data_IF_621940832837
#
_entry.id   IF_621940832837
#
_cell.length_a   1.000
_cell.length_b   1.000
_cell.length_c   1.000
_cell.angle_alpha   90.00
_cell.angle_beta   90.00
_cell.angle_gamma   90.00
#
_symmetry.space_group_name_H-M   'P 1'
#
loop_
_entity.id
_entity.type
_entity.pdbx_description
1 polymer ?
#
# COMPACT_ATOMS: atom_id res chain seq x y z
N UNK A 1 -7.09 24.60 48.11
CA UNK A 1 -8.51 24.80 47.94
C UNK A 1 -8.74 24.25 47.19
N UNK A 2 -8.81 22.89 46.55
CA UNK A 2 -9.98 21.73 46.27
C UNK A 2 -11.53 22.75 45.60
N UNK A 3 -12.14 22.36 44.94
CA UNK A 3 -13.42 22.26 44.24
C UNK A 3 -13.55 21.31 43.29
N UNK A 4 -13.70 19.85 43.50
CA UNK A 4 -14.39 19.20 42.70
C UNK A 4 -15.86 19.22 42.34
N UNK A 5 -16.97 19.19 41.20
CA UNK A 5 -17.89 18.90 40.96
C UNK A 5 -18.24 17.58 40.38
N UNK A 6 -18.57 16.60 41.05
CA UNK A 6 -19.13 15.67 40.33
C UNK A 6 -20.83 15.89 39.82
N UNK A 7 -21.40 15.25 39.53
CA UNK A 7 -22.98 14.86 39.08
C UNK A 7 -23.35 14.37 37.59
N UNK A 8 -23.47 13.26 36.85
CA UNK A 8 -24.25 12.60 35.78
C UNK A 8 -24.20 11.46 35.41
N UNK A 9 -25.01 10.43 36.34
CA UNK A 9 -25.90 9.38 36.47
C UNK A 9 -26.60 9.75 34.94
N UNK A 10 -26.20 8.68 34.29
CA UNK A 10 -27.09 8.16 33.00
C UNK A 10 -27.39 7.01 32.60
N UNK A 11 -27.42 6.06 33.40
CA UNK A 11 -27.24 4.73 32.61
C UNK A 11 -28.47 4.41 31.83
N UNK A 12 -28.10 4.05 30.29
CA UNK A 12 -29.13 3.32 29.64
C UNK A 12 -28.39 2.42 28.51
N UNK A 13 -28.76 1.04 29.00
CA UNK A 13 -28.41 0.10 28.06
C UNK A 13 -29.47 -0.27 27.06
N UNK A 14 -29.80 -0.67 26.29
CA UNK A 14 -30.42 -1.30 25.54
C UNK A 14 -29.81 -2.31 24.18
N UNK A 15 -30.00 -3.23 24.14
CA UNK A 15 -29.29 -4.50 23.47
C UNK A 15 -30.92 -4.61 22.71
N UNK A 16 -30.48 -4.97 20.84
CA UNK A 16 -31.59 -5.32 20.37
C UNK A 16 -30.24 -5.82 18.90
N UNK A 17 -31.12 -6.61 18.02
CA UNK A 17 -31.39 -8.26 17.76
C UNK A 17 -31.33 -8.85 16.70
N UNK A 18 -30.80 -9.92 16.18
CA UNK A 18 -30.44 -10.17 14.61
C UNK A 18 -31.51 -10.25 13.52
N UNK A 19 -31.35 -10.35 12.39
CA UNK A 19 -31.69 -10.57 11.50
C UNK A 19 -31.06 -11.16 10.52
N UNK A 20 -31.12 -12.74 10.51
CA UNK A 20 -30.65 -13.80 9.31
C UNK A 20 -31.67 -13.35 8.22
N UNK A 21 -31.45 -13.38 6.85
CA UNK A 21 -32.50 -13.79 5.66
C UNK A 21 -31.57 -14.50 4.58
N UNK A 22 -31.74 -16.11 4.34
CA UNK A 22 -32.45 -17.00 4.29
C UNK A 22 -32.92 -16.64 2.77
N UNK A 23 -32.28 -17.25 1.48
CA UNK A 23 -33.03 -17.57 0.44
C UNK A 23 -32.13 -18.67 0.00
N UNK A 24 -33.69 -20.06 -0.28
CA UNK A 24 -33.49 -21.02 -0.31
C UNK A 24 -34.35 -21.35 -1.93
N UNK A 25 -33.84 -22.61 -2.24
CA UNK A 25 -34.84 -23.05 -3.71
C UNK A 25 -34.09 -22.74 -5.06
N UNK A 26 -33.86 -24.44 -5.31
CA UNK A 26 -33.62 -24.97 -6.06
C UNK A 26 -34.98 -25.30 -7.16
N UNK A 27 -34.69 -25.74 -8.20
CA UNK A 27 -35.25 -26.73 -8.89
C UNK A 27 -34.23 -27.91 -10.15
N UNK A 28 -34.21 -28.66 -9.50
CA UNK A 28 -33.95 -30.02 -10.80
C UNK A 28 -34.63 -29.61 -11.92
N UNK A 29 -34.21 -30.43 -13.03
CA UNK A 29 -33.93 -30.80 -14.19
C UNK A 29 -33.13 -31.70 -14.66
N UNK A 30 -33.56 -32.83 -15.15
CA UNK A 30 -33.44 -34.44 -15.48
C UNK A 30 -32.36 -34.25 -16.96
N UNK A 31 -30.99 -35.12 -17.21
CA UNK A 31 -30.24 -35.20 -18.22
C UNK A 31 -30.93 -35.97 -19.43
N UNK A 32 -29.95 -36.78 -20.67
CA UNK A 32 -29.01 -36.07 -21.02
C UNK A 32 -29.52 -36.36 -22.63
N UNK A 33 -28.97 -35.75 -23.32
CA UNK A 33 -28.73 -35.89 -24.83
C UNK A 33 -27.29 -35.46 -25.51
N UNK A 34 -26.72 -36.58 -26.33
CA UNK A 34 -26.09 -36.12 -27.03
C UNK A 34 -25.95 -35.61 -28.80
N UNK A 35 -25.00 -34.69 -28.97
CA UNK A 35 -24.86 -34.13 -30.17
C UNK A 35 -23.14 -33.29 -30.84
N UNK A 36 -22.82 -33.37 -31.09
CA UNK A 36 -21.86 -32.84 -32.19
C UNK A 36 -20.27 -32.26 -31.43
N UNK A 37 -19.23 -32.42 -31.45
CA UNK A 37 -17.61 -31.71 -31.33
C UNK A 37 -17.88 -30.37 -32.25
N UNK A 38 -17.69 -29.15 -31.64
CA UNK A 38 -17.75 -27.85 -32.33
C UNK A 38 -17.42 -26.70 -31.67
N UNK A 39 -16.33 -25.86 -31.88
CA UNK A 39 -15.97 -24.73 -31.70
C UNK A 39 -15.57 -24.45 -29.64
N UNK A 40 -14.15 -24.45 -29.62
CA UNK A 40 -13.93 -24.01 -28.19
C UNK A 40 -14.32 -22.86 -27.75
N UNK A 41 -14.74 -22.15 -27.04
CA UNK A 41 -14.80 -20.34 -26.74
C UNK A 41 -13.31 -20.37 -27.39
N UNK A 42 -13.22 -19.21 -27.71
CA UNK A 42 -12.30 -18.04 -28.17
C UNK A 42 -12.33 -17.33 -27.20
N UNK A 43 -12.02 -17.49 -25.54
CA UNK A 43 -12.04 -16.98 -24.81
C UNK A 43 -10.74 -15.75 -25.00
N UNK A 44 -11.77 -13.82 -25.49
CA UNK A 44 -10.79 -12.72 -26.17
C UNK A 44 -10.31 -12.50 -24.45
N UNK A 45 -9.38 -12.44 -23.89
CA UNK A 45 -8.69 -12.06 -23.04
C UNK A 45 -8.45 -10.43 -23.13
N UNK A 46 -9.60 -10.59 -22.20
CA UNK A 46 -9.11 -8.71 -22.30
C UNK A 46 -8.12 -8.35 -21.29
N UNK A 47 -7.69 -7.09 -22.08
CA UNK A 47 -6.10 -6.46 -21.79
C UNK A 47 -6.45 -6.06 -20.20
N UNK A 48 -5.19 -6.33 -19.13
CA UNK A 48 -5.22 -6.56 -17.80
C UNK A 48 -5.47 -5.14 -17.65
N UNK A 49 -6.69 -4.66 -16.96
CA UNK A 49 -7.09 -3.33 -16.21
C UNK A 49 -6.04 -3.14 -14.89
N UNK A 50 -5.14 -2.22 -15.32
CA UNK A 50 -4.30 -1.71 -14.33
C UNK A 50 -5.21 -1.09 -13.51
N UNK A 51 -5.12 -1.94 -12.27
CA UNK A 51 -6.29 -1.34 -11.65
C UNK A 51 -5.74 -0.23 -10.44
N UNK A 52 -5.53 0.57 -10.89
CA UNK A 52 -4.86 1.74 -9.73
C UNK A 52 -5.20 1.43 -8.21
N UNK A 53 -4.66 1.18 -7.50
CA UNK A 53 -5.17 0.91 -5.69
C UNK A 53 -6.10 1.79 -5.41
N UNK A 54 -7.18 0.89 -4.55
CA UNK A 54 -7.98 1.99 -4.13
C UNK A 54 -7.57 2.74 -3.10
N UNK A 55 -7.74 3.61 -2.86
CA UNK A 55 -7.38 4.51 -1.79
C UNK A 55 -8.53 4.42 -0.38
N UNK A 56 -7.76 3.38 0.87
CA UNK A 56 -8.30 3.46 2.02
C UNK A 56 -8.39 4.72 2.49
N UNK A 57 -10.13 4.90 3.09
CA UNK A 57 -10.12 6.65 3.60
C UNK A 57 -9.01 7.46 4.86
N UNK A 58 -9.20 8.67 4.41
CA UNK A 58 -7.86 9.08 5.19
C UNK A 58 -8.97 9.69 6.10
N UNK A 59 -8.51 9.55 7.78
CA UNK A 59 -9.10 10.24 8.26
C UNK A 59 -8.58 11.72 8.75
N UNK A 60 -8.71 12.64 8.40
CA UNK A 60 -8.50 13.82 8.17
C UNK A 60 -7.89 14.63 7.12
N UNK A 61 -8.11 16.32 6.94
CA UNK A 61 -8.42 17.04 5.79
C UNK A 61 -6.37 17.03 5.58
N UNK A 62 -6.41 16.63 3.85
CA UNK A 62 -4.59 16.59 3.18
C UNK A 62 -4.06 14.86 3.23
N UNK A 63 -4.86 13.71 3.70
CA UNK A 63 -4.28 12.48 2.86
C UNK A 63 -4.81 12.54 1.43
N UNK A 64 -3.83 12.20 1.09
CA UNK A 64 -3.45 12.62 -0.84
C UNK A 64 -3.74 10.92 -1.61
N UNK A 65 -3.28 9.57 -0.69
CA UNK A 65 -3.16 8.12 -1.22
C UNK A 65 -3.25 7.82 0.10
N UNK A 66 -3.65 6.77 0.44
CA UNK A 66 -2.97 5.62 0.72
C UNK A 66 -3.80 4.28 0.50
N UNK A 67 -2.82 3.37 -0.17
CA UNK A 67 -2.83 1.99 -1.00
C UNK A 67 -2.86 1.07 -0.03
N UNK A 68 -3.73 0.35 0.30
CA UNK A 68 -3.69 -0.62 1.37
C UNK A 68 -3.37 -1.89 1.08
N UNK A 69 -4.45 -1.86 -0.24
CA UNK A 69 -4.71 -3.21 -1.44
C UNK A 69 -3.23 -3.12 -2.48
N UNK A 70 -2.48 -2.11 -2.36
CA UNK A 70 -1.40 -2.12 -3.37
C UNK A 70 -0.45 -2.85 -3.41
N UNK A 71 0.26 -3.34 -4.59
CA UNK A 71 1.71 -4.64 -4.03
C UNK A 71 2.73 -4.34 -3.88
N UNK A 72 2.96 -3.15 -4.27
CA UNK A 72 4.43 -2.11 -3.39
C UNK A 72 4.75 -2.32 -2.16
N UNK A 73 6.13 -3.23 -1.83
CA UNK A 73 6.22 -3.21 -0.33
C UNK A 73 7.50 -3.40 0.10
N UNK A 74 8.27 -1.73 0.63
CA UNK A 74 9.58 -1.92 1.12
C UNK A 74 9.95 -2.26 2.49
N UNK A 75 10.98 -3.00 2.51
CA UNK A 75 11.51 -3.44 3.70
C UNK A 75 12.75 -2.42 4.05
N UNK A 76 13.63 -2.06 5.43
CA UNK A 76 14.52 -1.48 5.25
C UNK A 76 15.14 -1.81 6.55
N UNK A 77 16.40 -1.28 6.40
CA UNK A 77 17.02 -1.10 7.72
C UNK A 77 17.88 -0.25 7.99
N UNK A 78 17.90 0.99 9.42
CA UNK A 78 18.67 1.93 9.72
C UNK A 78 19.14 1.44 10.93
N UNK A 79 20.46 1.35 10.83
CA UNK A 79 20.89 0.87 11.88
C UNK A 79 20.78 -0.48 12.43
N UNK A 80 20.36 -0.46 13.85
CA UNK A 80 19.66 -1.48 14.20
C UNK A 80 18.17 -1.25 14.85
N UNK A 81 17.60 -0.61 13.44
CA UNK A 81 16.21 -0.22 13.07
C UNK A 81 15.71 -1.14 12.15
N UNK A 82 14.56 -1.90 12.33
CA UNK A 82 14.03 -2.98 11.21
C UNK A 82 12.51 -2.12 10.78
N UNK A 83 12.34 -1.99 9.59
CA UNK A 83 11.19 -1.51 9.40
C UNK A 83 10.35 -2.33 7.82
N UNK A 84 9.21 -1.59 7.36
CA UNK A 84 8.61 -2.44 6.58
C UNK A 84 7.16 -1.50 6.11
N UNK A 85 7.03 -1.18 4.97
CA UNK A 85 5.94 -0.10 4.69
C UNK A 85 4.87 -1.11 3.62
N UNK A 86 4.23 -1.35 3.73
CA UNK A 86 3.34 -1.78 2.59
C UNK A 86 2.21 -1.30 2.51
N UNK A 87 1.42 -1.69 0.94
CA UNK A 87 0.41 -1.06 -0.04
C UNK A 87 1.05 0.36 -0.42
N UNK A 88 0.61 -0.29 -2.03
CA UNK A 88 1.31 1.42 -2.65
C UNK A 88 1.36 0.57 -4.31
N UNK A 89 1.86 1.51 -5.16
CA UNK A 89 1.96 1.46 -6.46
C UNK A 89 4.00 1.37 -6.60
N UNK A 90 3.86 0.80 -7.86
CA UNK A 90 5.07 0.77 -8.74
C UNK A 90 4.17 1.21 -10.28
N UNK A 91 4.69 2.49 -10.08
CA UNK A 91 4.78 3.29 -11.63
C UNK A 91 5.72 3.30 -12.43
N UNK A 92 6.03 3.15 -13.59
CA UNK A 92 7.15 3.40 -14.33
C UNK A 92 6.50 4.70 -15.66
N UNK A 93 7.78 5.34 -15.50
CA UNK A 93 7.81 6.54 -16.59
C UNK A 93 8.42 6.12 -17.45
N UNK A 94 8.65 7.69 -18.42
CA UNK A 94 9.86 7.35 -19.81
C UNK A 94 10.95 7.99 -18.75
N UNK A 95 11.40 8.16 -17.45
CA UNK A 95 11.93 8.69 -16.75
C UNK A 95 12.70 7.87 -15.69
N UNK A 96 11.61 7.22 -15.00
CA UNK A 96 11.76 6.52 -13.74
C UNK A 96 11.04 5.53 -13.34
N UNK A 97 11.29 4.51 -12.61
CA UNK A 97 10.84 3.71 -11.84
C UNK A 97 10.21 4.07 -10.55
N UNK A 98 8.84 4.67 -10.13
CA UNK A 98 8.45 4.94 -9.03
C UNK A 98 8.16 3.75 -8.10
N UNK A 99 8.10 3.73 -6.82
CA UNK A 99 7.83 2.45 -5.77
C UNK A 99 7.26 2.98 -4.88
N UNK A 100 6.34 3.65 -4.32
CA UNK A 100 5.61 3.78 -3.15
C UNK A 100 4.65 3.25 -2.65
N UNK A 101 5.23 2.91 -1.12
CA UNK A 101 4.68 2.16 -0.40
C UNK A 101 3.94 3.20 0.60
N UNK A 102 2.62 3.25 1.28
CA UNK A 102 2.27 3.31 2.58
C UNK A 102 1.55 4.56 2.44
N UNK A 103 1.27 5.21 2.89
CA UNK A 103 -0.09 6.51 2.86
C UNK A 103 1.07 8.23 2.48
N UNK A 104 0.53 8.76 1.44
CA UNK A 104 1.10 9.99 0.97
C UNK A 104 0.14 10.99 1.50
N UNK A 105 0.48 12.30 2.11
CA UNK A 105 0.13 13.02 2.81
C UNK A 105 0.19 14.46 2.26
N UNK A 106 -0.50 15.27 2.32
CA UNK A 106 -0.22 16.72 1.15
C UNK A 106 0.48 17.95 2.30
N UNK A 107 1.05 18.87 1.11
CA UNK A 107 2.09 19.75 2.49
C UNK A 107 1.01 20.24 3.99
N UNK A 108 -0.19 20.97 3.61
CA UNK A 108 -0.85 21.02 4.37
C UNK A 108 -1.36 19.89 5.49
N UNK A 109 -1.55 18.71 5.42
CA UNK A 109 -1.55 17.81 6.58
C UNK A 109 -1.14 18.07 7.48
N UNK A 110 -1.81 18.03 9.00
CA UNK A 110 -1.18 18.63 10.32
C UNK A 110 -1.21 17.56 11.31
N UNK A 111 -0.96 16.49 10.69
CA UNK A 111 -1.23 15.17 12.40
C UNK A 111 -0.15 14.45 11.87
N UNK A 112 0.15 13.60 12.66
CA UNK A 112 0.82 12.51 12.94
C UNK A 112 1.36 12.02 11.48
N UNK A 113 2.79 12.31 10.57
CA UNK A 113 3.03 11.29 9.41
C UNK A 113 2.79 9.98 9.44
N UNK A 114 1.90 9.39 8.49
CA UNK A 114 1.69 8.20 8.45
C UNK A 114 3.26 7.54 7.80
N UNK A 115 3.07 6.37 8.13
CA UNK A 115 4.10 5.40 7.04
C UNK A 115 3.93 5.80 5.91
N UNK A 116 5.62 6.06 4.87
CA UNK A 116 5.56 6.26 3.46
C UNK A 116 7.25 5.66 3.48
N UNK A 117 7.07 5.10 2.30
CA UNK A 117 8.43 4.47 1.84
C UNK A 117 8.26 4.63 0.13
N UNK A 118 8.99 6.14 -0.42
CA UNK A 118 8.50 6.43 -1.47
C UNK A 118 10.43 6.60 -2.49
N UNK A 119 10.59 5.91 -3.43
CA UNK A 119 11.57 5.49 -4.23
C UNK A 119 11.72 5.87 -5.26
N UNK A 120 12.30 6.36 -5.82
CA UNK A 120 12.59 7.00 -7.37
C UNK A 120 14.07 6.59 -7.76
N UNK A 121 14.02 5.52 -8.66
CA UNK A 121 14.97 4.88 -9.42
C UNK A 121 14.93 5.19 -10.91
N UNK A 122 16.34 4.52 -11.75
CA UNK A 122 16.34 5.10 -13.11
C UNK A 122 15.20 3.77 -13.27
N UNK A 123 14.60 4.14 -14.89
CA UNK A 123 13.85 3.04 -15.46
C UNK A 123 14.59 2.03 -16.31
N UNK A 124 15.89 1.61 -16.48
CA UNK A 124 16.33 0.75 -17.02
C UNK A 124 16.78 -0.20 -15.95
N UNK A 125 16.46 -1.94 -15.80
CA UNK A 125 16.71 -2.60 -15.37
C UNK A 125 18.37 -2.98 -14.75
N UNK A 126 18.97 -2.94 -13.68
CA UNK A 126 20.30 -3.10 -13.43
C UNK A 126 20.85 -2.87 -12.18
N UNK A 127 22.14 -2.46 -12.49
CA UNK A 127 22.42 -1.61 -11.34
C UNK A 127 22.23 -0.03 -11.03
N UNK A 128 22.60 0.76 -10.24
CA UNK A 128 21.93 2.30 -10.37
C UNK A 128 22.62 2.66 -9.16
N UNK A 129 23.23 4.10 -9.53
CA UNK A 129 24.15 4.94 -8.47
C UNK A 129 23.34 6.48 -7.73
N UNK A 130 22.14 6.46 -8.74
CA UNK A 130 21.63 7.67 -8.90
C UNK A 130 19.77 7.81 -8.53
N UNK A 131 19.91 6.87 -7.70
CA UNK A 131 18.35 6.59 -7.24
C UNK A 131 18.08 7.83 -5.86
N UNK A 132 16.80 8.02 -5.74
CA UNK A 132 16.16 8.38 -4.66
C UNK A 132 15.74 7.62 -3.51
N UNK A 133 15.37 8.15 -2.44
CA UNK A 133 14.49 7.10 -1.28
C UNK A 133 14.09 8.02 -0.15
N UNK A 134 13.21 8.37 0.19
CA UNK A 134 12.25 8.94 1.44
C UNK A 134 11.85 8.01 2.12
N UNK A 135 11.98 7.74 3.45
CA UNK A 135 11.20 7.12 4.08
C UNK A 135 10.22 7.83 5.62
N UNK A 136 9.29 7.52 5.74
CA UNK A 136 8.86 8.22 7.01
C UNK A 136 8.36 6.96 7.67
N UNK A 137 8.67 6.67 8.81
CA UNK A 137 8.66 5.81 9.29
C UNK A 137 8.30 5.92 10.87
N UNK A 138 7.37 6.19 11.63
CA UNK A 138 7.23 6.10 13.28
C UNK A 138 7.19 7.61 13.48
N UNK A 139 6.64 8.49 12.40
CA UNK A 139 6.63 9.82 12.59
C UNK A 139 8.30 10.81 12.42
N UNK A 140 9.56 9.88 11.96
CA UNK A 140 10.50 9.99 11.65
C UNK A 140 10.68 10.19 10.08
N UNK A 141 11.29 11.01 9.19
CA UNK A 141 11.54 11.04 7.88
C UNK A 141 12.48 11.38 7.58
N UNK A 142 13.50 10.76 6.86
CA UNK A 142 14.35 10.79 5.77
C UNK A 142 14.89 10.41 4.84
N UNK A 143 15.81 11.38 4.01
CA UNK A 143 15.81 11.27 2.39
C UNK A 143 17.13 10.86 2.43
N UNK A 144 17.45 9.47 1.51
CA UNK A 144 18.25 9.79 0.28
C UNK A 144 18.56 10.40 -0.91
N UNK A 145 19.18 11.31 -1.34
CA UNK A 145 19.56 12.23 -1.92
C UNK A 145 20.47 11.18 -3.37
N UNK A 146 20.99 10.28 -2.75
CA UNK A 146 22.60 9.03 -3.68
C UNK A 146 21.87 7.42 -3.49
N UNK A 147 20.91 7.33 -3.56
CA UNK A 147 20.89 6.05 -3.54
C UNK A 147 21.40 5.12 -4.70
N UNK A 148 22.12 4.11 -4.11
CA UNK A 148 22.59 2.51 -4.70
C UNK A 148 21.99 1.67 -4.47
N UNK A 149 22.39 0.85 -5.97
CA UNK A 149 20.92 -0.49 -5.69
C UNK A 149 20.95 -1.50 -7.18
N UNK A 150 20.61 -2.18 -7.26
CA UNK A 150 20.21 -3.00 -8.27
C UNK A 150 18.49 -3.00 -8.11
N UNK A 151 17.61 -3.32 -9.28
CA UNK A 151 16.60 -3.63 -9.69
C UNK A 151 16.33 -4.27 -11.10
N UNK A 152 14.84 -5.59 -10.92
CA UNK A 152 14.86 -5.53 -12.49
C UNK A 152 13.02 -5.26 -12.93
N UNK A 153 12.95 -3.98 -12.19
CA UNK A 153 11.18 -3.54 -12.45
C UNK A 153 10.33 -3.96 -11.53
N UNK A 154 10.57 -5.59 -11.63
CA UNK A 154 9.66 -5.86 -9.97
C UNK A 154 9.94 -6.01 -8.74
N UNK A 155 11.43 -6.12 -8.74
CA UNK A 155 11.76 -5.80 -7.61
C UNK A 155 13.14 -5.14 -7.28
N UNK A 156 13.69 -4.77 -6.19
CA UNK A 156 15.23 -4.51 -6.23
C UNK A 156 15.60 -4.47 -4.50
N UNK A 157 16.88 -3.86 -4.53
CA UNK A 157 17.75 -3.71 -3.45
C UNK A 157 17.95 -1.87 -3.48
N UNK A 158 17.99 -1.18 -2.50
CA UNK A 158 18.56 -0.09 -2.55
C UNK A 158 19.48 0.19 -1.01
N UNK A 159 20.56 1.17 -1.35
CA UNK A 159 21.12 1.38 0.15
C UNK A 159 22.41 3.10 -0.11
N UNK A 160 21.99 3.65 1.10
CA UNK A 160 22.77 4.53 1.17
C UNK A 160 23.34 5.57 2.79
N UNK A 161 24.11 6.52 2.88
CA UNK A 161 24.48 6.83 3.93
C UNK A 161 23.39 8.43 4.15
N UNK A 162 22.83 7.85 5.20
CA UNK A 162 21.90 9.52 5.93
C UNK A 162 23.25 10.53 6.70
N UNK A 163 22.18 11.47 6.47
CA UNK A 163 23.14 12.94 7.13
C UNK A 163 23.50 12.63 8.55
N UNK A 164 23.24 11.93 9.02
CA UNK A 164 24.11 11.31 10.25
C UNK A 164 25.06 10.52 10.25
N UNK A 165 25.30 9.59 9.01
CA UNK A 165 26.42 9.05 8.67
C UNK A 165 26.10 7.45 9.28
N UNK A 166 24.34 7.25 9.54
CA UNK A 166 23.78 6.37 9.46
C UNK A 166 23.74 5.70 8.32
N UNK A 167 24.45 4.10 7.67
CA UNK A 167 23.46 3.63 6.78
C UNK A 167 22.31 3.21 6.94
N UNK A 168 21.22 3.12 5.60
CA UNK A 168 19.91 2.74 5.24
C UNK A 168 20.43 1.70 4.31
N UNK A 169 19.67 0.44 4.23
CA UNK A 169 19.52 -0.49 3.08
C UNK A 169 18.15 -1.10 3.21
N UNK A 170 17.98 -1.27 2.23
CA UNK A 170 16.43 -2.42 1.92
C UNK A 170 16.05 -2.76 0.88
N UNK A 171 15.25 -3.50 0.53
CA UNK A 171 14.46 -4.23 -0.29
C UNK A 171 13.23 -3.83 -0.72
N UNK A 172 12.90 -3.43 -2.26
CA UNK A 172 11.37 -3.34 -2.44
C UNK A 172 10.60 -4.67 -3.29
N UNK A 173 9.38 -4.78 -3.71
CA UNK A 173 8.77 -5.44 -4.10
C UNK A 173 7.53 -4.77 -5.17
N UNK A 174 7.50 -4.76 -6.48
CA UNK A 174 6.11 -4.72 -6.85
C UNK A 174 5.36 -6.08 -7.59
#
# INVERSE_FOLDING_TARGET
>A
MIAARLLGRGACAVALALATAGCSGSPEGAAPSSGTPGAGPTTTAAPPTTSSPTPCGGEGTGIVRSACDGTATVRFDRGDEHGEVGGGTCETTVAYLEVTAGTETAAAFDGPRPDLADLLLPVDPGPFADGTATIAWNGVEVVLDEATGTHDGASGTFAGTLPDGRRLEGTFTC
#
